data_IF_527824359321
#
_entry.id   IF_527824359321
#
_cell.length_a   1.000
_cell.length_b   1.000
_cell.length_c   1.000
_cell.angle_alpha   90.00
_cell.angle_beta   90.00
_cell.angle_gamma   90.00
#
_symmetry.space_group_name_H-M   'P 1'
#
loop_
_entity.id
_entity.type
_entity.pdbx_description
1 polymer ?
#
# COMPACT_ATOMS: atom_id res chain seq x y z
N UNK A 1 16.31 40.61 5.47
CA UNK A 1 17.51 40.90 4.51
C UNK A 1 18.23 39.44 4.42
N UNK A 2 18.38 38.75 3.47
CA UNK A 2 19.25 37.64 3.71
C UNK A 2 19.42 37.57 1.84
N UNK A 3 20.99 37.79 1.87
CA UNK A 3 21.99 38.56 0.55
C UNK A 3 21.42 37.51 -0.52
N UNK A 4 21.43 37.92 -1.74
CA UNK A 4 21.12 37.48 -3.19
C UNK A 4 23.05 37.04 -3.34
N UNK A 5 23.82 36.33 -2.90
CA UNK A 5 25.05 35.71 -2.88
C UNK A 5 25.26 34.29 -2.86
N UNK A 6 24.15 33.74 -2.72
CA UNK A 6 24.58 32.06 -2.31
C UNK A 6 23.55 31.68 -3.88
N UNK A 7 22.65 32.39 -4.63
CA UNK A 7 22.33 31.67 -6.11
C UNK A 7 23.24 31.47 -6.99
N UNK A 8 23.94 32.29 -7.41
CA UNK A 8 25.18 32.05 -7.99
C UNK A 8 25.83 30.85 -8.47
N UNK A 9 26.41 30.43 -6.79
CA UNK A 9 27.23 29.11 -7.13
C UNK A 9 26.23 27.61 -7.40
N UNK A 10 24.58 27.76 -6.82
CA UNK A 10 23.80 26.89 -8.14
C UNK A 10 23.31 27.09 -9.27
N UNK A 11 23.25 28.27 -9.59
CA UNK A 11 23.10 28.32 -10.83
C UNK A 11 24.44 27.84 -11.97
N UNK A 12 25.47 27.83 -11.49
CA UNK A 12 27.11 27.74 -12.19
C UNK A 12 26.99 26.26 -12.38
N UNK A 13 26.69 25.40 -11.26
CA UNK A 13 26.40 24.18 -11.20
C UNK A 13 25.36 23.45 -11.88
N UNK A 14 24.38 23.90 -11.71
CA UNK A 14 23.19 23.52 -12.61
C UNK A 14 23.88 23.67 -14.35
N UNK A 15 24.25 24.72 -14.76
CA UNK A 15 24.88 24.97 -16.58
C UNK A 15 25.68 24.25 -16.53
N UNK A 16 26.88 23.51 -15.66
CA UNK A 16 27.78 22.67 -15.58
C UNK A 16 27.45 21.80 -15.87
N UNK A 17 26.28 20.95 -14.97
CA UNK A 17 25.73 19.73 -15.13
C UNK A 17 25.28 19.68 -16.27
N UNK A 18 24.15 20.51 -16.99
CA UNK A 18 23.46 20.25 -17.97
C UNK A 18 24.42 20.33 -18.95
N UNK A 19 25.71 20.86 -19.23
CA UNK A 19 26.87 21.11 -20.57
C UNK A 19 27.70 19.47 -20.20
N UNK A 20 27.70 18.94 -19.30
CA UNK A 20 28.23 17.46 -18.79
C UNK A 20 27.16 16.57 -20.03
N UNK A 21 25.72 16.53 -19.30
CA UNK A 21 25.01 16.21 -19.12
C UNK A 21 24.44 15.70 -21.09
N UNK A 22 24.74 16.90 -21.93
CA UNK A 22 24.33 17.18 -23.27
C UNK A 22 25.63 16.04 -23.82
N UNK A 23 26.75 15.55 -23.33
CA UNK A 23 27.61 15.19 -24.08
C UNK A 23 27.73 13.15 -24.07
N UNK A 24 26.80 13.52 -23.16
CA UNK A 24 25.84 11.46 -23.28
C UNK A 24 25.11 11.06 -24.40
N UNK A 25 25.25 10.16 -24.86
CA UNK A 25 24.56 10.14 -26.30
C UNK A 25 23.27 9.35 -25.76
N UNK A 26 22.24 9.65 -24.58
CA UNK A 26 21.33 9.16 -23.55
C UNK A 26 19.99 10.15 -24.31
N UNK A 27 19.00 9.24 -23.97
CA UNK A 27 17.92 10.49 -24.54
C UNK A 27 17.01 10.99 -23.09
N UNK A 28 17.95 12.42 -23.24
CA UNK A 28 17.07 12.87 -21.79
C UNK A 28 16.01 13.50 -21.43
N UNK A 29 14.96 12.66 -22.46
CA UNK A 29 13.83 12.75 -21.82
C UNK A 29 13.22 11.64 -21.24
N UNK A 30 13.97 10.55 -21.41
CA UNK A 30 13.80 9.37 -21.00
C UNK A 30 14.29 9.66 -19.49
N UNK A 31 15.82 9.76 -19.28
CA UNK A 31 16.42 9.92 -17.77
C UNK A 31 15.41 10.88 -17.26
N UNK A 32 15.19 11.68 -17.34
CA UNK A 32 14.79 13.24 -16.48
C UNK A 32 13.31 12.28 -16.37
N UNK A 33 12.73 11.37 -17.03
CA UNK A 33 11.20 10.43 -16.43
C UNK A 33 11.36 9.38 -15.63
N UNK A 34 13.07 8.80 -15.94
CA UNK A 34 13.22 7.49 -15.06
C UNK A 34 13.86 8.29 -13.44
N UNK A 35 14.20 9.05 -13.86
CA UNK A 35 14.63 10.27 -12.28
C UNK A 35 13.78 10.82 -11.61
N UNK A 36 12.53 10.87 -12.56
CA UNK A 36 11.21 11.60 -11.73
C UNK A 36 10.70 11.47 -10.24
N UNK A 37 10.96 12.37 -9.25
CA UNK A 37 10.35 11.30 -7.81
C UNK A 37 9.04 11.99 -7.42
N UNK A 38 8.65 12.59 -8.35
CA UNK A 38 7.31 13.55 -7.61
C UNK A 38 6.37 12.33 -7.83
N UNK A 39 6.28 11.31 -7.76
CA UNK A 39 5.27 9.98 -7.18
C UNK A 39 5.76 9.51 -6.02
N UNK A 40 7.21 9.88 -5.58
CA UNK A 40 7.68 8.88 -4.56
C UNK A 40 8.57 9.77 -3.64
N UNK A 41 7.58 11.05 -3.69
CA UNK A 41 8.28 12.38 -2.35
C UNK A 41 8.27 11.64 -1.06
N UNK A 42 9.31 12.15 -0.25
CA UNK A 42 8.60 12.21 1.52
C UNK A 42 7.93 12.60 2.19
N UNK A 43 7.30 13.94 1.27
CA UNK A 43 6.39 14.85 1.76
C UNK A 43 4.98 14.30 1.84
N UNK A 44 5.00 13.56 0.84
CA UNK A 44 3.70 12.25 0.16
C UNK A 44 3.79 11.18 1.32
N UNK A 45 4.49 10.26 1.82
CA UNK A 45 4.92 9.38 2.73
C UNK A 45 4.96 9.67 3.89
N UNK A 46 4.95 10.85 4.28
CA UNK A 46 4.85 11.59 5.78
C UNK A 46 3.17 11.85 5.82
N UNK A 47 2.79 12.59 4.85
CA UNK A 47 1.17 12.78 4.79
C UNK A 47 0.41 11.48 5.26
N UNK A 48 0.81 10.36 4.10
CA UNK A 48 0.53 9.27 4.18
C UNK A 48 0.40 8.85 5.82
N UNK A 49 1.33 8.92 6.20
CA UNK A 49 1.96 8.19 7.96
C UNK A 49 0.64 8.67 8.78
N UNK A 50 0.78 10.48 8.84
CA UNK A 50 -0.31 11.09 9.22
C UNK A 50 -1.72 11.15 9.13
N UNK A 51 -2.41 10.35 8.35
CA UNK A 51 -3.33 9.83 7.26
C UNK A 51 -3.36 8.40 8.25
N UNK A 52 -2.96 7.69 8.37
CA UNK A 52 -2.84 6.45 8.99
C UNK A 52 -3.42 6.97 10.48
N UNK A 53 -2.67 7.74 11.20
CA UNK A 53 -2.82 8.30 12.61
C UNK A 53 -4.52 8.94 12.43
N UNK A 54 -4.78 9.86 11.84
CA UNK A 54 -6.27 10.27 11.97
C UNK A 54 -7.31 9.72 11.08
N UNK A 55 -7.06 8.64 10.25
CA UNK A 55 -7.49 7.52 9.54
C UNK A 55 -8.28 6.56 10.52
N UNK A 56 -7.44 6.19 11.37
CA UNK A 56 -7.10 5.53 12.79
C UNK A 56 -7.82 5.76 13.86
N UNK A 57 -8.04 7.06 14.19
CA UNK A 57 -8.34 8.00 15.20
C UNK A 57 -10.42 8.28 14.69
N UNK A 58 -10.26 8.37 13.31
CA UNK A 58 -11.61 8.67 13.30
C UNK A 58 -12.67 7.47 13.08
N UNK A 59 -11.81 6.13 12.63
CA UNK A 59 -12.61 4.57 12.63
C UNK A 59 -12.67 4.50 13.99
N UNK A 60 -11.52 4.92 14.33
CA UNK A 60 -12.71 4.13 16.36
C UNK A 60 -13.48 4.96 16.82
N UNK A 61 -13.46 6.09 16.24
CA UNK A 61 -15.06 7.21 16.21
C UNK A 61 -16.32 6.60 15.73
N UNK A 62 -16.12 5.79 15.19
CA UNK A 62 -17.30 5.42 14.39
C UNK A 62 -17.65 3.98 14.92
N UNK A 63 -19.09 4.39 15.71
CA UNK A 63 -19.84 3.11 16.51
C UNK A 63 -20.03 2.51 15.81
N UNK A 64 -20.91 2.54 14.43
CA UNK A 64 -21.06 1.09 13.30
C UNK A 64 -20.33 0.39 13.25
N UNK A 65 -18.45 0.52 13.53
CA UNK A 65 -17.44 -0.47 13.69
C UNK A 65 -17.51 -1.75 14.90
N UNK A 66 -18.50 -1.19 15.71
CA UNK A 66 -18.79 -1.49 17.07
C UNK A 66 -19.90 -2.41 17.13
N UNK A 67 -20.59 -2.94 16.13
CA UNK A 67 -21.53 -3.60 16.35
C UNK A 67 -21.56 -5.42 16.01
N UNK A 68 -22.62 -5.80 16.95
CA UNK A 68 -22.49 -7.66 17.58
C UNK A 68 -22.17 -8.27 16.19
N UNK A 69 -21.87 -7.90 15.04
CA UNK A 69 -21.75 -8.73 14.00
C UNK A 69 -20.34 -8.67 13.28
N UNK A 70 -19.62 -7.33 13.69
CA UNK A 70 -18.11 -6.99 13.68
C UNK A 70 -17.81 -7.91 14.63
N UNK A 71 -18.41 -7.89 15.78
CA UNK A 71 -17.68 -8.34 16.79
C UNK A 71 -17.31 -10.05 17.42
N UNK A 72 -18.20 -10.66 16.21
CA UNK A 72 -18.54 -12.44 15.85
C UNK A 72 -17.51 -12.55 15.35
N UNK A 73 -17.66 -11.77 14.16
CA UNK A 73 -16.30 -11.77 13.04
C UNK A 73 -14.90 -11.70 13.14
N UNK A 74 -14.98 -10.36 13.83
CA UNK A 74 -13.30 -10.35 14.47
C UNK A 74 -12.85 -11.41 15.56
N UNK A 75 -13.83 -11.91 16.46
CA UNK A 75 -13.82 -13.12 17.11
C UNK A 75 -12.97 -14.51 16.35
N UNK A 76 -13.86 -14.59 15.05
CA UNK A 76 -13.68 -15.72 14.25
C UNK A 76 -12.02 -15.61 13.45
N UNK A 77 -11.88 -14.62 13.02
CA UNK A 77 -10.54 -13.93 12.59
C UNK A 77 -9.73 -14.02 13.18
N UNK A 78 -9.84 -13.87 15.00
CA UNK A 78 -8.57 -14.14 15.44
C UNK A 78 -8.25 -15.88 15.90
N UNK A 79 -9.68 -16.01 16.31
CA UNK A 79 -9.40 -17.60 16.29
C UNK A 79 -8.47 -18.42 14.90
N UNK A 80 -9.20 -17.90 13.75
CA UNK A 80 -8.54 -18.33 12.71
C UNK A 80 -7.37 -18.37 12.15
N UNK A 81 -7.07 -17.00 12.88
CA UNK A 81 -5.33 -16.45 12.56
C UNK A 81 -4.67 -17.23 13.59
N UNK A 82 -4.84 -17.61 15.22
CA UNK A 82 -4.23 -18.40 16.08
C UNK A 82 -4.23 -20.06 15.67
N UNK A 83 -5.13 -20.48 15.25
CA UNK A 83 -5.36 -21.62 14.45
C UNK A 83 -4.02 -21.47 13.19
N UNK A 84 -3.89 -20.85 12.59
CA UNK A 84 -3.55 -21.08 11.39
C UNK A 84 -1.66 -21.09 11.59
N UNK A 85 -1.43 -19.78 12.64
CA UNK A 85 0.06 -19.44 13.20
C UNK A 85 0.39 -20.36 14.00
N UNK A 86 -0.86 -21.50 15.09
CA UNK A 86 -0.19 -22.63 15.67
C UNK A 86 -0.31 -24.11 14.44
N UNK A 87 -0.94 -24.15 13.48
CA UNK A 87 -0.43 -25.13 12.20
C UNK A 87 1.14 -24.69 11.41
N UNK A 88 1.29 -23.22 11.11
CA UNK A 88 2.67 -22.73 10.95
C UNK A 88 3.83 -23.32 11.36
N UNK A 89 3.69 -22.91 13.07
CA UNK A 89 4.34 -23.11 14.16
C UNK A 89 4.61 -24.65 14.85
N UNK A 90 3.88 -25.24 14.05
CA UNK A 90 4.52 -26.99 14.05
C UNK A 90 5.34 -27.64 13.24
N UNK A 91 5.84 -26.84 12.32
CA UNK A 91 7.54 -27.41 11.53
C UNK A 91 8.54 -26.80 12.56
N UNK A 92 8.48 -25.56 13.11
CA UNK A 92 9.23 -25.10 13.25
C UNK A 92 9.10 -25.75 15.09
N UNK A 93 8.33 -25.86 15.90
CA UNK A 93 8.65 -26.83 16.95
C UNK A 93 9.25 -28.09 17.09
N UNK A 94 9.08 -28.34 15.97
CA UNK A 94 9.23 -30.32 15.16
C UNK A 94 10.38 -30.49 14.74
N UNK A 95 11.22 -29.39 14.49
CA UNK A 95 12.38 -29.22 14.45
C UNK A 95 13.40 -28.71 15.55
N UNK A 96 12.30 -28.08 16.48
CA UNK A 96 13.09 -27.64 17.93
C UNK A 96 13.45 -29.18 18.57
N UNK A 97 12.12 -29.85 18.38
CA UNK A 97 12.08 -31.36 19.32
C UNK A 97 13.09 -32.23 18.95
N UNK A 98 12.64 -32.33 17.45
CA UNK A 98 13.96 -33.09 16.22
C UNK A 98 15.34 -32.96 17.14
N UNK A 99 15.91 -31.32 16.93
CA UNK A 99 17.14 -31.27 17.53
C UNK A 99 17.41 -31.21 18.98
N UNK A 100 16.54 -31.23 20.13
CA UNK A 100 16.56 -31.65 21.28
C UNK A 100 16.48 -32.97 21.37
N UNK A 101 16.05 -33.90 20.70
CA UNK A 101 16.04 -35.58 20.64
C UNK A 101 17.71 -35.88 19.83
N UNK A 102 18.11 -35.27 19.10
CA UNK A 102 19.54 -35.37 18.32
C UNK A 102 20.15 -35.33 19.67
N UNK A 103 20.28 -34.21 20.37
CA UNK A 103 21.45 -33.98 21.23
C UNK A 103 21.29 -34.73 22.30
N UNK A 104 20.03 -35.48 22.41
CA UNK A 104 20.64 -36.74 23.76
C UNK A 104 21.52 -38.05 22.94
N UNK A 105 21.46 -37.95 21.39
CA UNK A 105 22.42 -38.92 20.88
C UNK A 105 23.77 -38.41 20.46
N UNK A 106 23.97 -37.15 20.34
CA UNK A 106 25.72 -36.32 19.85
C UNK A 106 25.80 -34.87 21.45
N UNK A 107 26.64 -35.18 21.94
CA UNK A 107 27.28 -34.09 22.89
C UNK A 107 27.48 -32.73 21.87
N UNK A 108 26.40 -32.20 21.60
CA UNK A 108 26.36 -30.27 21.13
C UNK A 108 26.55 -29.45 22.12
N UNK A 109 27.94 -29.60 23.22
CA UNK A 109 27.91 -28.85 24.10
C UNK A 109 28.76 -27.53 23.60
N UNK A 110 29.22 -27.75 22.13
CA UNK A 110 29.66 -26.51 21.38
C UNK A 110 29.09 -25.79 20.43
N UNK A 111 28.03 -26.03 20.73
CA UNK A 111 27.13 -26.23 19.28
C UNK A 111 25.94 -25.07 18.79
N UNK A 112 26.07 -23.59 18.47
CA UNK A 112 25.37 -22.63 18.44
C UNK A 112 24.20 -22.71 17.18
N UNK A 113 23.60 -24.11 16.90
CA UNK A 113 23.04 -24.49 15.53
C UNK A 113 21.39 -24.11 16.29
N UNK A 114 20.65 -24.37 17.20
CA UNK A 114 19.66 -24.58 17.68
C UNK A 114 18.80 -22.82 17.35
N UNK A 115 19.73 -21.96 17.98
CA UNK A 115 19.60 -20.46 17.56
C UNK A 115 19.41 -19.95 16.99
N UNK A 116 20.69 -20.54 15.59
CA UNK A 116 20.45 -19.94 14.01
C UNK A 116 19.82 -20.70 13.18
N UNK A 117 19.33 -22.14 13.69
CA UNK A 117 18.23 -22.93 12.98
C UNK A 117 16.80 -22.24 13.24
N UNK A 118 16.62 -22.18 14.16
CA UNK A 118 15.15 -21.59 14.50
C UNK A 118 14.95 -20.25 13.88
N UNK A 119 16.40 -19.18 14.53
CA UNK A 119 16.43 -17.93 14.06
C UNK A 119 16.00 -17.55 12.69
N UNK A 120 17.11 -18.35 11.71
CA UNK A 120 17.15 -18.49 10.44
C UNK A 120 15.59 -18.80 9.62
N UNK A 121 14.64 -20.20 10.13
CA UNK A 121 13.11 -20.35 9.79
C UNK A 121 12.11 -19.60 10.65
N UNK A 122 12.16 -18.91 11.22
CA UNK A 122 11.35 -17.51 11.89
C UNK A 122 11.57 -16.44 10.40
N UNK A 123 13.43 -16.19 10.32
CA UNK A 123 13.14 -15.14 9.20
C UNK A 123 12.79 -15.52 8.01
N UNK A 124 12.69 -17.10 7.76
CA UNK A 124 11.54 -17.42 6.14
C UNK A 124 10.74 -17.22 6.74
N UNK A 125 10.09 -18.01 7.26
CA UNK A 125 8.63 -17.87 7.56
C UNK A 125 8.04 -16.76 7.60
N UNK A 126 8.85 -15.19 8.31
CA UNK A 126 8.27 -13.76 8.07
C UNK A 126 8.37 -12.81 7.61
N UNK A 127 10.03 -13.25 6.88
CA UNK A 127 10.45 -12.14 5.71
C UNK A 127 10.53 -12.68 4.09
N UNK A 128 11.10 -13.65 3.74
CA UNK A 128 11.12 -14.69 2.64
C UNK A 128 9.76 -15.21 2.30
N UNK A 129 8.90 -15.79 3.36
CA UNK A 129 7.89 -16.46 2.66
C UNK A 129 6.32 -15.43 3.35
N UNK A 130 7.05 -14.50 3.80
CA UNK A 130 5.70 -13.31 4.24
C UNK A 130 4.22 -14.27 4.84
N UNK A 131 4.78 -15.19 5.61
CA UNK A 131 3.39 -16.34 5.71
C UNK A 131 2.31 -15.23 6.97
N UNK A 132 2.26 -14.09 7.69
CA UNK A 132 1.68 -13.55 8.04
C UNK A 132 0.58 -12.63 6.89
N UNK A 133 1.06 -12.49 6.14
CA UNK A 133 0.61 -11.32 5.30
C UNK A 133 -0.29 -11.99 4.42
N UNK A 134 0.11 -13.55 3.77
CA UNK A 134 -0.37 -14.25 2.66
C UNK A 134 -1.94 -14.61 3.70
N UNK A 135 -1.49 -14.90 5.09
CA UNK A 135 -3.10 -14.99 5.88
C UNK A 135 -4.15 -14.09 6.16
N UNK A 136 -3.92 -12.97 5.92
CA UNK A 136 -4.36 -11.82 6.04
C UNK A 136 -5.12 -11.67 4.50
N UNK A 137 -4.46 -11.64 3.89
CA UNK A 137 -4.92 -12.05 2.23
C UNK A 137 -6.20 -12.37 2.10
N UNK A 138 -5.12 -13.64 2.74
CA UNK A 138 -6.83 -14.96 3.04
C UNK A 138 -7.59 -14.99 3.70
N UNK A 139 -7.53 -14.24 4.65
CA UNK A 139 -9.31 -13.96 5.18
C UNK A 139 -9.94 -13.41 4.62
N UNK A 140 -9.59 -12.46 3.81
CA UNK A 140 -10.60 -11.52 3.17
C UNK A 140 -11.66 -12.55 1.85
N UNK A 141 -10.97 -13.77 1.67
CA UNK A 141 -11.73 -14.44 0.74
C UNK A 141 -12.92 -15.37 1.36
N UNK A 142 -12.68 -15.59 2.68
CA UNK A 142 -13.19 -16.42 3.97
C UNK A 142 -14.43 -15.57 4.45
N UNK A 143 -14.31 -13.98 4.76
CA UNK A 143 -14.69 -13.18 5.68
C UNK A 143 -15.24 -11.91 4.92
N UNK A 144 -16.46 -11.98 4.32
CA UNK A 144 -17.24 -10.74 3.33
C UNK A 144 -17.19 -9.36 4.42
N UNK A 145 -16.77 -9.27 5.35
CA UNK A 145 -16.86 -8.34 6.77
C UNK A 145 -16.51 -7.21 6.43
N UNK A 146 -15.10 -7.00 5.77
CA UNK A 146 -14.29 -5.93 5.39
C UNK A 146 -14.72 -4.99 4.61
N UNK A 147 -15.82 -5.21 2.94
CA UNK A 147 -16.12 -4.82 2.46
C UNK A 147 -17.32 -3.90 3.35
N UNK A 148 -17.99 -4.34 4.12
CA UNK A 148 -19.52 -3.86 4.61
C UNK A 148 -18.94 -2.90 5.93
N UNK A 149 -17.32 -3.13 6.34
CA UNK A 149 -16.36 -2.17 6.95
C UNK A 149 -16.22 -0.85 6.39
N UNK A 150 -15.73 -1.36 5.41
CA UNK A 150 -15.44 -0.16 4.31
C UNK A 150 -16.74 0.79 4.27
N UNK A 151 -17.45 0.55 3.33
CA UNK A 151 -18.80 0.86 3.13
C UNK A 151 -19.67 1.71 4.50
N UNK A 152 -19.51 1.10 5.78
CA UNK A 152 -20.01 1.74 6.85
C UNK A 152 -19.47 3.18 7.47
N UNK A 153 -17.84 2.68 7.43
CA UNK A 153 -17.04 3.84 7.40
C UNK A 153 -17.11 4.40 6.03
N UNK A 154 -17.44 4.43 5.29
CA UNK A 154 -17.21 5.41 4.36
C UNK A 154 -18.84 6.78 4.84
N UNK A 155 -19.87 5.95 4.62
CA UNK A 155 -21.42 6.49 5.09
C UNK A 155 -21.12 7.18 6.45
N UNK A 156 -20.68 7.09 7.46
CA UNK A 156 -20.33 7.57 8.81
C UNK A 156 -19.36 8.84 8.46
N UNK A 157 -18.43 8.61 7.34
CA UNK A 157 -17.54 9.55 6.98
C UNK A 157 -18.17 10.90 6.69
N UNK A 158 -19.23 10.74 5.83
CA UNK A 158 -19.93 11.51 4.88
C UNK A 158 -20.81 11.88 5.82
N UNK A 159 -21.95 11.48 6.86
CA UNK A 159 -22.58 12.07 7.90
C UNK A 159 -21.44 12.75 8.79
N UNK A 160 -20.20 12.53 8.88
CA UNK A 160 -20.00 13.18 9.98
C UNK A 160 -19.08 14.52 9.21
N UNK A 161 -19.20 14.22 8.09
CA UNK A 161 -18.57 15.61 7.39
C UNK A 161 -20.10 16.82 6.61
N UNK A 162 -21.25 16.50 6.85
CA UNK A 162 -22.32 17.22 6.47
C UNK A 162 -22.26 18.13 7.89
N UNK A 163 -22.35 17.31 9.07
CA UNK A 163 -22.16 17.18 10.32
C UNK A 163 -21.29 18.39 10.80
N UNK A 164 -19.86 18.53 10.30
CA UNK A 164 -19.46 19.48 10.58
C UNK A 164 -19.33 20.69 9.63
N UNK A 165 -19.94 21.00 8.59
CA UNK A 165 -19.97 21.82 7.69
C UNK A 165 -21.91 22.39 7.82
N UNK A 166 -22.75 21.86 8.68
CA UNK A 166 -23.59 21.84 8.85
C UNK A 166 -23.87 24.01 8.88
N UNK A 167 -23.04 24.45 9.00
CA UNK A 167 -23.88 26.13 9.23
C UNK A 167 -22.86 26.67 7.95
N UNK A 168 -21.93 25.89 6.64
CA UNK A 168 -21.63 26.54 5.83
C UNK A 168 -22.34 26.46 4.41
N UNK A 169 -22.61 26.98 3.55
CA UNK A 169 -23.34 27.03 2.61
C UNK A 169 -23.41 25.45 1.64
N UNK A 170 -24.68 25.25 1.56
CA UNK A 170 -24.83 23.79 0.81
C UNK A 170 -24.39 23.51 -0.65
N UNK A 171 -24.05 24.66 -0.79
CA UNK A 171 -24.09 24.49 -2.75
C UNK A 171 -22.28 24.66 -2.83
N UNK A 172 -21.44 24.43 -1.72
CA UNK A 172 -20.00 24.36 -1.42
C UNK A 172 -19.82 23.33 -0.92
N UNK A 173 -20.48 22.46 -0.55
CA UNK A 173 -20.00 21.33 0.20
C UNK A 173 -19.78 19.99 -1.35
N UNK A 174 -18.53 19.34 -0.73
CA UNK A 174 -18.37 18.35 -1.66
C UNK A 174 -19.60 17.36 -1.96
N UNK A 175 -19.86 16.75 -2.54
CA UNK A 175 -20.74 15.52 -3.29
C UNK A 175 -20.23 14.24 -1.87
N UNK A 176 -21.55 13.63 -1.86
CA UNK A 176 -21.38 12.37 -0.74
C UNK A 176 -20.69 11.06 -1.82
N UNK A 177 -20.18 10.60 -0.61
CA UNK A 177 -19.43 8.86 -1.69
C UNK A 177 -20.28 8.21 -1.65
N UNK A 178 -20.89 7.36 -0.26
CA UNK A 178 -21.80 6.54 0.17
C UNK A 178 -22.40 6.01 -1.17
N UNK A 179 -23.50 7.73 -0.98
CA UNK A 179 -24.63 7.05 -1.73
C UNK A 179 -24.67 6.29 -3.27
N UNK A 180 -23.69 6.66 -3.91
CA UNK A 180 -23.25 6.49 -5.28
C UNK A 180 -22.72 5.73 -5.45
N UNK A 181 -21.32 5.16 -4.48
CA UNK A 181 -20.70 4.20 -4.68
C UNK A 181 -21.41 2.96 -4.32
N UNK A 182 -22.34 3.02 -3.58
CA UNK A 182 -23.46 1.65 -2.93
C UNK A 182 -23.87 1.39 -3.97
N UNK A 183 -24.58 2.08 -5.24
CA UNK A 183 -25.17 1.55 -6.46
C UNK A 183 -24.08 1.14 -7.41
N UNK A 184 -23.11 1.37 -7.16
CA UNK A 184 -22.14 0.44 -8.20
C UNK A 184 -22.12 -0.92 -7.92
N UNK A 185 -22.46 -1.38 -9.12
CA UNK A 185 -22.56 -3.25 -9.07
C UNK A 185 -20.58 -3.92 -8.83
N UNK A 186 -20.44 -4.91 -7.44
CA UNK A 186 -19.16 -4.89 -7.19
C UNK A 186 -19.17 -6.15 -8.28
N UNK A 187 -17.42 -5.97 -8.92
CA UNK A 187 -17.08 -7.46 -9.09
C UNK A 187 -15.66 -7.63 -8.53
N UNK A 188 -14.74 -8.86 -9.07
CA UNK A 188 -13.86 -9.05 -8.26
C UNK A 188 -12.68 -7.97 -9.31
N UNK A 189 -11.91 -6.92 -8.63
CA UNK A 189 -11.37 -6.20 -9.40
C UNK A 189 -9.87 -6.85 -9.85
N UNK A 190 -9.67 -8.24 -9.76
CA UNK A 190 -8.96 -8.48 -10.18
C UNK A 190 -8.77 -9.92 -11.26
N UNK A 191 -9.86 -10.62 -11.64
CA UNK A 191 -10.42 -11.68 -11.88
C UNK A 191 -11.73 -11.67 -13.07
N UNK A 192 -12.88 -10.22 -12.66
CA UNK A 192 -14.02 -10.24 -12.71
C UNK A 192 -14.60 -10.96 -12.72
N UNK A 193 -14.98 -12.11 -12.08
CA UNK A 193 -15.24 -13.54 -12.02
C UNK A 193 -16.32 -13.12 -10.75
N UNK A 194 -17.05 -14.06 -10.72
CA UNK A 194 -17.70 -14.10 -9.25
C UNK A 194 -17.70 -15.10 -8.72
N UNK A 195 -16.86 -16.22 -8.86
CA UNK A 195 -16.79 -17.43 -8.14
C UNK A 195 -15.32 -17.50 -7.41
N UNK A 196 -15.73 -17.54 -5.86
CA UNK A 196 -14.45 -17.31 -4.88
C UNK A 196 -13.68 -18.04 -4.80
N UNK A 197 -14.03 -19.60 -5.14
CA UNK A 197 -13.06 -20.88 -5.45
C UNK A 197 -11.79 -20.72 -6.60
N UNK A 198 -12.49 -20.24 -7.34
CA UNK A 198 -11.32 -19.65 -8.81
C UNK A 198 -10.52 -18.25 -8.20
N UNK A 199 -11.17 -17.41 -7.32
CA UNK A 199 -10.13 -16.60 -6.82
C UNK A 199 -9.33 -16.47 -5.82
N UNK A 200 -9.55 -17.57 -4.71
CA UNK A 200 -8.89 -18.36 -3.60
C UNK A 200 -7.68 -18.86 -4.58
N UNK A 201 -7.72 -19.80 -5.54
CA UNK A 201 -7.00 -20.69 -6.07
C UNK A 201 -5.83 -19.65 -7.30
N UNK A 202 -6.30 -18.74 -7.47
CA UNK A 202 -5.53 -17.83 -8.52
C UNK A 202 -4.81 -17.00 -7.50
N UNK A 203 -4.97 -16.58 -6.54
CA UNK A 203 -4.58 -16.13 -5.01
C UNK A 203 -3.22 -17.40 -4.69
N UNK A 204 -3.86 -18.27 -4.31
CA UNK A 204 -3.17 -19.18 -4.12
C UNK A 204 -1.35 -19.45 -5.08
N UNK A 205 -2.24 -19.85 -5.86
CA UNK A 205 -0.93 -19.91 -7.22
C UNK A 205 0.04 -18.85 -7.31
N UNK A 206 -1.05 -17.63 -7.38
CA UNK A 206 0.51 -15.82 -7.19
C UNK A 206 1.03 -15.96 -6.22
N UNK A 207 0.63 -16.59 -4.52
CA UNK A 207 1.73 -16.37 -3.87
C UNK A 207 2.74 -17.66 -3.86
N UNK A 208 2.32 -18.73 -3.93
CA UNK A 208 3.17 -19.80 -3.87
C UNK A 208 4.79 -19.52 -5.76
N UNK A 209 3.89 -18.90 -6.27
CA UNK A 209 5.32 -18.82 -7.43
C UNK A 209 5.77 -17.30 -6.89
N UNK A 210 5.23 -16.68 -6.13
CA UNK A 210 6.21 -15.50 -5.38
C UNK A 210 7.26 -15.97 -4.31
N UNK A 211 6.56 -17.05 -3.42
CA UNK A 211 6.67 -17.76 -2.59
C UNK A 211 8.42 -18.50 -3.07
N UNK A 212 7.80 -19.21 -3.84
CA UNK A 212 9.13 -20.27 -4.67
C UNK A 212 10.35 -18.76 -5.64
N UNK A 213 9.79 -17.58 -6.21
CA UNK A 213 10.94 -16.52 -6.57
C UNK A 213 11.93 -16.43 -5.35
N UNK A 214 11.55 -15.95 -4.14
CA UNK A 214 11.77 -15.39 -3.07
C UNK A 214 13.18 -16.29 -2.47
N UNK A 215 12.42 -17.66 -2.72
CA UNK A 215 12.99 -18.51 -1.57
C UNK A 215 14.41 -19.05 -2.93
N UNK A 216 14.21 -19.44 -3.95
CA UNK A 216 15.22 -19.22 -4.84
C UNK A 216 16.55 -17.86 -4.83
N UNK A 217 16.07 -16.62 -4.82
CA UNK A 217 16.27 -15.45 -4.45
C UNK A 217 17.52 -15.84 -3.04
N UNK A 218 16.64 -16.12 -2.17
CA UNK A 218 17.03 -16.27 -0.89
C UNK A 218 18.65 -17.32 -0.94
N UNK A 219 18.63 -18.47 -1.67
CA UNK A 219 18.97 -19.73 -2.02
C UNK A 219 20.19 -19.14 -2.41
N UNK A 220 20.11 -18.45 -3.44
CA UNK A 220 21.23 -17.71 -4.23
C UNK A 220 21.99 -16.89 -3.40
N UNK A 221 21.52 -16.29 -2.22
CA UNK A 221 22.39 -15.37 -1.93
C UNK A 221 23.23 -15.97 -1.19
N UNK A 222 23.54 -17.13 -0.93
CA UNK A 222 24.40 -17.74 -0.10
C UNK A 222 25.34 -18.19 -0.89
N UNK A 223 25.61 -17.76 -1.94
CA UNK A 223 27.21 -18.75 -3.53
C UNK A 223 27.89 -17.64 -2.81
N UNK A 224 28.99 -18.40 -2.83
CA UNK A 224 30.13 -17.62 -2.46
C UNK A 224 30.72 -16.36 -3.13
N UNK A 225 31.42 -15.40 -2.96
CA UNK A 225 31.55 -14.28 -4.07
C UNK A 225 30.03 -13.45 -4.97
N UNK A 226 29.29 -14.56 -5.30
CA UNK A 226 28.04 -14.02 -6.22
C UNK A 226 27.00 -13.39 -5.23
N UNK A 227 27.27 -14.19 -4.02
CA UNK A 227 25.68 -14.27 -3.68
C UNK A 227 25.59 -12.84 -2.78
N UNK A 228 26.25 -12.07 -2.19
CA UNK A 228 27.00 -10.39 -1.79
C UNK A 228 25.57 -9.79 -2.61
N UNK A 229 25.83 -9.96 -3.89
CA UNK A 229 25.39 -8.91 -5.13
C UNK A 229 23.72 -9.41 -4.99
N UNK A 230 23.26 -10.61 -5.02
CA UNK A 230 22.34 -11.43 -5.52
C UNK A 230 20.87 -10.64 -4.82
N UNK A 231 21.31 -9.99 -3.42
CA UNK A 231 19.95 -9.37 -3.20
C UNK A 231 19.96 -7.82 -3.58
N UNK A 232 21.00 -7.51 -3.58
CA UNK A 232 20.85 -6.06 -3.93
C UNK A 232 20.35 -6.24 -5.18
N UNK A 233 21.11 -7.14 -6.34
CA UNK A 233 20.60 -6.56 -7.53
C UNK A 233 19.19 -7.50 -7.97
N UNK A 234 18.66 -8.14 -6.97
CA UNK A 234 16.91 -8.34 -7.08
C UNK A 234 16.30 -7.49 -6.82
N UNK A 235 16.57 -6.98 -5.22
CA UNK A 235 16.37 -5.76 -4.66
C UNK A 235 16.01 -4.28 -5.79
N UNK A 236 17.00 -4.17 -6.26
CA UNK A 236 16.86 -3.39 -7.38
C UNK A 236 16.11 -3.33 -8.60
N UNK A 237 16.42 -4.85 -8.96
CA UNK A 237 15.78 -5.08 -10.39
C UNK A 237 13.88 -4.82 -10.01
N UNK A 238 13.57 -5.54 -8.57
CA UNK A 238 12.45 -5.01 -8.90
C UNK A 238 11.40 -3.65 -7.70
N UNK A 239 12.13 -3.05 -7.06
CA UNK A 239 12.10 -1.85 -6.84
C UNK A 239 12.42 -0.53 -7.60
N UNK A 240 13.49 -0.71 -8.72
CA UNK A 240 13.68 0.41 -9.60
C UNK A 240 12.06 0.74 -10.45
N UNK A 241 11.75 -0.18 -11.02
CA UNK A 241 10.48 0.06 -11.40
C UNK A 241 9.33 1.07 -10.60
N UNK A 242 9.24 0.62 -9.36
CA UNK A 242 8.38 1.77 -8.35
C UNK A 242 8.69 3.05 -7.69
N UNK A 243 10.30 3.05 -7.56
CA UNK A 243 10.51 4.23 -7.27
C UNK A 243 12.03 5.31 -7.83
N UNK A 244 12.20 4.47 -9.51
CA UNK A 244 12.71 4.88 -9.99
C UNK A 244 14.55 4.70 -9.53
N UNK A 245 15.51 5.45 -10.87
CA UNK A 245 16.61 4.74 -10.97
C UNK A 245 17.60 5.11 -10.33
N UNK A 246 17.27 6.74 -9.27
CA UNK A 246 17.75 7.30 -8.63
C UNK A 246 18.07 6.64 -7.16
N UNK A 247 16.76 6.32 -6.67
CA UNK A 247 16.76 6.06 -4.91
C UNK A 247 17.44 4.73 -5.29
N UNK A 248 16.52 3.99 -5.89
CA UNK A 248 17.48 2.61 -6.11
C UNK A 248 18.34 2.04 -6.04
N UNK A 249 19.33 3.01 -6.74
CA UNK A 249 20.67 2.73 -7.25
C UNK A 249 21.17 3.32 -5.58
N UNK A 250 20.73 4.39 -4.85
CA UNK A 250 21.36 4.74 -4.01
C UNK A 250 21.31 3.98 -2.52
N UNK A 251 20.02 3.57 -2.80
CA UNK A 251 19.47 2.66 -1.87
C UNK A 251 20.11 1.01 -1.90
N UNK A 252 20.31 0.45 -2.83
CA UNK A 252 20.77 -0.85 -2.99
C UNK A 252 22.54 -0.61 -3.44
N UNK A 253 22.91 0.26 -3.87
CA UNK A 253 24.55 0.61 -3.94
C UNK A 253 25.02 0.65 -2.30
N UNK A 254 24.39 1.56 -1.51
CA UNK A 254 24.80 1.46 0.07
C UNK A 254 24.36 -0.10 0.96
N UNK A 255 23.16 -0.67 -0.18
CA UNK A 255 23.23 -2.17 0.21
C UNK A 255 24.16 -2.81 0.03
N UNK A 256 25.34 -2.37 -0.52
CA UNK A 256 26.23 -3.78 -0.68
C UNK A 256 27.27 -3.41 0.28
N UNK A 257 27.38 -2.48 1.54
CA UNK A 257 27.55 -2.56 2.94
C UNK A 257 26.90 -2.69 3.31
N UNK A 258 25.53 -3.22 3.45
CA UNK A 258 25.09 -3.02 4.72
C UNK A 258 24.49 -4.54 4.68
N UNK A 259 24.37 -5.26 6.12
CA UNK A 259 24.16 -6.18 6.64
C UNK A 259 22.97 -7.00 5.57
N UNK A 260 22.81 -7.85 4.90
CA UNK A 260 22.16 -8.81 4.25
C UNK A 260 20.49 -8.53 5.08
N UNK A 261 20.13 -9.02 6.69
CA UNK A 261 19.43 -8.57 7.08
C UNK A 261 18.78 -7.43 7.31
N UNK A 262 19.17 -6.22 6.86
CA UNK A 262 18.40 -5.03 6.43
C UNK A 262 17.49 -4.40 5.45
N UNK A 263 18.34 -5.00 4.35
CA UNK A 263 17.99 -4.98 3.37
C UNK A 263 16.78 -5.82 3.24
N UNK A 264 16.61 -7.22 3.41
CA UNK A 264 15.64 -7.91 3.62
C UNK A 264 14.56 -7.38 4.30
N UNK A 265 14.71 -6.56 5.41
CA UNK A 265 13.47 -6.02 6.08
C UNK A 265 13.20 -4.67 5.31
N UNK A 266 13.76 -4.04 4.88
CA UNK A 266 13.65 -3.47 4.51
C UNK A 266 12.47 -3.37 3.13
N UNK A 267 13.07 -3.89 1.95
CA UNK A 267 12.38 -4.98 0.92
C UNK A 267 10.71 -5.45 0.83
N UNK A 268 10.77 -6.33 1.83
CA UNK A 268 9.93 -6.73 2.81
C UNK A 268 9.12 -6.05 3.42
N UNK A 269 9.47 -4.90 4.10
CA UNK A 269 8.39 -3.67 4.67
C UNK A 269 7.42 -2.93 3.72
N UNK A 270 8.73 -2.97 2.59
CA UNK A 270 7.85 -2.09 0.90
C UNK A 270 6.77 -2.80 0.37
N UNK A 271 6.94 -4.34 -0.15
CA UNK A 271 6.40 -4.76 -0.87
C UNK A 271 5.11 -5.45 0.46
N UNK A 272 5.24 -5.17 1.62
CA UNK A 272 4.35 -5.42 2.31
C UNK A 272 3.24 -5.07 2.52
N UNK A 273 3.80 -3.56 2.26
CA UNK A 273 2.87 -2.11 2.49
C UNK A 273 2.04 -1.68 1.60
N UNK A 274 2.51 -2.07 0.45
CA UNK A 274 1.84 -1.81 -0.83
C UNK A 274 1.18 -3.04 -1.30
N UNK A 275 1.23 -4.21 -0.93
CA UNK A 275 0.54 -5.71 -1.00
C UNK A 275 -0.54 -5.08 -0.05
N UNK A 276 -0.70 -4.64 1.05
CA UNK A 276 -1.34 -4.57 1.84
C UNK A 276 -1.99 -3.49 1.39
N UNK A 277 -1.81 -1.68 0.79
CA UNK A 277 -2.82 -1.20 0.08
C UNK A 277 -3.23 -1.73 -0.75
N UNK A 278 -2.90 -2.59 -1.51
CA UNK A 278 -3.88 -3.08 -2.49
C UNK A 278 -4.99 -3.60 -2.32
N UNK A 279 -4.75 -4.75 -0.87
CA UNK A 279 -6.01 -5.50 -0.41
C UNK A 279 -6.80 -4.35 0.44
N UNK A 280 -6.17 -2.95 1.37
CA UNK A 280 -7.35 -2.31 1.66
C UNK A 280 -7.79 -1.43 0.60
N UNK A 281 -7.31 -1.25 -0.79
CA UNK A 281 -8.52 -0.37 -1.52
C UNK A 281 -9.11 -1.34 -2.32
N UNK A 282 -8.90 -2.09 -2.26
CA UNK A 282 -9.85 -3.71 -3.41
C UNK A 282 -11.60 -3.29 -3.06
N UNK A 283 -12.13 -2.86 -1.88
CA UNK A 283 -13.45 -2.55 -2.08
C UNK A 283 -14.07 -1.09 -2.72
N UNK A 284 -13.09 -0.49 -2.76
CA UNK A 284 -13.17 0.70 -3.92
C UNK A 284 -12.93 0.28 -5.31
N UNK A 285 -12.00 -1.02 -6.00
CA UNK A 285 -11.83 -0.68 -6.82
C UNK A 285 -13.13 -2.15 -7.50
N UNK A 286 -13.54 -2.70 -6.87
CA UNK A 286 -14.62 -3.87 -7.07
C UNK A 286 -15.43 -3.19 -7.57
N UNK A 287 -16.13 -2.25 -7.64
CA UNK A 287 -16.79 -1.04 -7.44
C UNK A 287 -16.70 0.05 -8.87
N UNK A 288 -15.51 0.69 -8.41
CA UNK A 288 -15.07 1.21 -9.37
C UNK A 288 -14.01 0.98 -10.36
N UNK A 289 -14.59 0.37 -12.04
CA UNK A 289 -14.28 -0.49 -12.78
C UNK A 289 -13.23 0.47 -13.53
N UNK A 290 -11.51 0.11 -12.98
CA UNK A 290 -10.63 0.61 -13.63
C UNK A 290 -10.46 -0.27 -14.79
N UNK A 291 -9.83 -0.18 -15.59
CA UNK A 291 -8.63 -1.11 -16.74
C UNK A 291 -7.52 -1.35 -15.89
N UNK A 292 -6.97 -2.25 -16.12
CA UNK A 292 -5.40 -2.96 -15.56
C UNK A 292 -4.61 -1.56 -15.98
N UNK A 293 -4.54 -0.87 -16.85
CA UNK A 293 -3.85 0.75 -17.19
C UNK A 293 -4.15 1.66 -16.28
N UNK A 294 -5.65 2.03 -16.16
CA UNK A 294 -5.82 3.52 -15.37
C UNK A 294 -5.28 2.54 -14.11
N UNK A 295 -5.78 1.41 -13.49
CA UNK A 295 -5.69 1.18 -12.17
C UNK A 295 -4.19 0.93 -11.40
N UNK A 296 -3.12 0.91 -12.58
CA UNK A 296 -1.82 1.55 -12.53
C UNK A 296 -0.91 2.78 -12.68
N UNK A 297 -2.16 3.63 -13.19
CA UNK A 297 -1.62 4.84 -13.49
C UNK A 297 -1.72 5.49 -11.69
N UNK A 298 -3.34 5.42 -11.71
CA UNK A 298 -4.16 5.45 -10.49
C UNK A 298 -2.92 5.18 -9.05
N UNK A 299 -2.22 4.06 -8.91
CA UNK A 299 -1.63 3.84 -7.51
C UNK A 299 -0.14 4.56 -8.32
N UNK A 300 0.24 4.87 -9.27
CA UNK A 300 1.44 5.27 -9.71
C UNK A 300 1.95 6.64 -9.07
N UNK A 301 0.33 7.50 -9.73
CA UNK A 301 0.27 9.03 -8.91
C UNK A 301 0.06 9.23 -7.46
N UNK A 302 -0.18 8.57 -6.65
CA UNK A 302 -0.20 8.14 -5.27
C UNK A 302 0.72 7.56 -4.43
N UNK A 303 1.69 7.06 -5.46
CA UNK A 303 2.53 5.86 -4.35
C UNK A 303 3.15 6.11 -3.42
N UNK A 304 3.47 7.10 -3.10
CA UNK A 304 4.28 7.28 -2.01
C UNK A 304 3.61 8.02 -0.72
N UNK A 305 2.29 8.50 -1.14
CA UNK A 305 1.45 8.82 0.30
C UNK A 305 0.95 7.21 0.37
N UNK A 306 0.41 6.95 -0.32
CA UNK A 306 -0.57 5.06 -0.21
C UNK A 306 0.77 4.28 0.54
N UNK A 307 2.08 4.55 0.15
CA UNK A 307 3.41 3.87 1.09
C UNK A 307 3.40 4.18 2.17
N UNK A 308 3.35 5.31 2.55
CA UNK A 308 3.07 6.20 3.86
C UNK A 308 1.89 5.49 4.90
N UNK A 309 0.90 5.61 3.93
CA UNK A 309 -0.52 5.34 4.46
C UNK A 309 -0.37 4.07 5.15
N UNK A 310 0.18 2.55 4.30
CA UNK A 310 0.29 1.37 4.05
C UNK A 310 1.61 1.17 4.72
N UNK A 311 2.30 1.87 5.36
CA UNK A 311 3.50 1.12 6.06
C UNK A 311 3.44 1.58 7.79
N UNK A 312 2.44 2.87 8.01
CA UNK A 312 1.62 3.28 9.64
C UNK A 312 1.02 1.91 9.63
N UNK A 313 -0.09 1.29 9.20
CA UNK A 313 -0.99 0.20 9.10
C UNK A 313 -0.19 -1.42 9.23
N UNK A 314 1.12 -1.90 8.39
CA UNK A 314 1.75 -2.69 8.48
C UNK A 314 2.56 -2.78 9.82
N UNK A 315 3.13 -1.55 10.42
CA UNK A 315 3.86 -1.75 11.46
C UNK A 315 3.13 -1.90 12.79
N UNK A 316 1.75 -1.32 13.29
CA UNK A 316 0.57 -2.16 13.92
C UNK A 316 0.25 -3.33 13.80
N UNK A 317 -0.29 -3.90 12.50
CA UNK A 317 -0.49 -5.27 12.41
C UNK A 317 0.27 -5.67 12.55
N UNK A 318 1.74 -5.86 12.76
CA UNK A 318 2.28 -6.89 13.28
C UNK A 318 2.62 -7.20 14.92
N UNK A 319 1.89 -6.33 15.40
CA UNK A 319 1.78 -6.20 17.00
C UNK A 319 0.62 -8.07 16.98
N UNK A 320 1.80 -8.97 17.47
CA UNK A 320 0.76 -10.04 17.62
C UNK A 320 -0.92 -10.09 18.25
N UNK A 321 -1.96 -10.37 18.24
CA UNK A 321 -2.74 -11.09 18.58
C UNK A 321 -3.76 -9.71 18.12
N UNK A 322 -3.27 -8.46 18.31
CA UNK A 322 -3.89 -7.13 18.21
C UNK A 322 -4.11 -7.26 16.10
N UNK A 323 -3.11 -7.60 15.40
CA UNK A 323 -3.23 -7.61 14.23
C UNK A 323 -4.46 -7.44 13.46
N UNK A 324 -5.20 -8.18 13.87
CA UNK A 324 -6.51 -8.96 13.10
C UNK A 324 -7.71 -7.90 12.97
N UNK A 325 -7.50 -6.97 14.47
CA UNK A 325 -8.23 -6.25 14.52
C UNK A 325 -7.97 -4.52 14.18
N UNK A 326 -6.32 -4.48 14.36
CA UNK A 326 -5.90 -3.69 13.75
C UNK A 326 -6.61 -3.75 12.25
N UNK A 327 -6.43 -4.54 11.50
CA UNK A 327 -6.86 -4.77 10.33
C UNK A 327 -8.13 -4.67 9.96
N UNK A 328 -9.20 -4.56 10.05
CA UNK A 328 -10.56 -4.02 10.45
C UNK A 328 -10.42 -1.98 10.71
N UNK A 329 -9.49 -1.65 11.54
CA UNK A 329 -9.36 -0.55 11.45
C UNK A 329 -8.53 0.06 10.60
N UNK A 330 -7.80 -0.57 9.78
CA UNK A 330 -6.94 -0.07 8.39
C UNK A 330 -7.87 0.15 7.55
N UNK A 331 -8.86 -1.00 7.46
CA UNK A 331 -10.21 -0.93 6.18
C UNK A 331 -10.83 0.12 6.66
N UNK A 332 -11.16 0.72 7.47
CA UNK A 332 -12.27 1.49 7.98
C UNK A 332 -11.45 2.72 7.43
N UNK A 333 -10.14 3.02 7.92
CA UNK A 333 -9.46 4.34 7.71
C UNK A 333 -8.90 4.31 6.02
N UNK A 334 -8.90 3.04 5.56
CA UNK A 334 -8.99 3.64 3.87
C UNK A 334 -10.46 4.09 3.49
N UNK A 335 -11.69 3.92 3.58
CA UNK A 335 -12.70 4.63 3.26
C UNK A 335 -12.95 6.00 3.54
N UNK A 336 -11.92 6.98 4.64
CA UNK A 336 -11.58 7.89 5.19
C UNK A 336 -10.55 8.36 4.15
N UNK A 337 -8.92 8.18 3.94
CA UNK A 337 -8.23 7.84 2.66
C UNK A 337 -9.44 8.37 1.64
N UNK A 338 -9.91 7.22 1.26
CA UNK A 338 -10.47 7.45 -0.43
C UNK A 338 -10.59 9.02 -0.57
N UNK A 339 -12.07 9.33 0.60
CA UNK A 339 -11.96 10.95 0.71
C UNK A 339 -11.38 11.89 0.30
N UNK A 340 -9.67 11.61 0.74
CA UNK A 340 -8.79 12.40 0.78
C UNK A 340 -8.38 12.79 -0.61
N UNK A 341 -8.41 11.34 -1.19
CA UNK A 341 -7.17 11.24 -2.51
C UNK A 341 -8.16 10.76 -3.74
N UNK A 342 -9.05 10.94 -3.85
CA UNK A 342 -10.00 10.86 -5.24
C UNK A 342 -10.99 11.75 -4.52
N UNK A 343 -11.86 12.20 -5.90
CA UNK A 343 -13.15 12.79 -6.51
C UNK A 343 -14.17 12.06 -5.66
N UNK A 344 -15.54 12.53 -5.51
CA UNK A 344 -16.84 11.81 -5.39
C UNK A 344 -16.87 11.34 -6.59
N UNK A 345 -18.15 9.78 -6.28
CA UNK A 345 -18.18 9.45 -7.03
C UNK A 345 -19.57 9.74 -7.68
N UNK A 346 -19.35 10.15 -8.87
CA UNK A 346 -20.82 10.01 -9.59
C UNK A 346 -21.70 9.00 -10.23
N UNK A 347 -23.10 9.42 -10.48
CA UNK A 347 -24.12 8.03 -10.49
C UNK A 347 -23.49 7.22 -11.32
N UNK A 348 -24.31 5.74 -11.83
CA UNK A 348 -23.84 4.72 -11.88
C UNK A 348 -23.42 5.07 -13.86
N UNK A 349 -24.03 6.12 -14.53
CA UNK A 349 -24.27 6.32 -15.65
C UNK A 349 -22.90 7.09 -16.14
N UNK A 350 -22.18 7.63 -15.13
CA UNK A 350 -21.30 8.14 -16.01
C UNK A 350 -19.74 7.87 -15.00
N UNK A 351 -19.85 6.39 -14.40
CA UNK A 351 -18.80 5.62 -13.42
C UNK A 351 -17.40 5.11 -14.44
N UNK A 352 -18.09 5.56 -16.22
CA UNK A 352 -16.38 5.17 -17.34
C UNK A 352 -15.62 6.11 -17.42
N UNK A 353 -16.34 7.86 -17.53
CA UNK A 353 -15.81 8.93 -16.78
C UNK A 353 -14.87 8.87 -16.54
N UNK A 354 -15.82 8.83 -14.85
CA UNK A 354 -15.08 8.85 -13.71
C UNK A 354 -13.63 8.27 -13.43
N UNK A 355 -13.70 7.03 -13.93
CA UNK A 355 -12.45 5.92 -13.68
C UNK A 355 -11.39 6.65 -14.74
N UNK A 356 -11.53 7.15 -15.63
CA UNK A 356 -11.00 8.00 -16.55
C UNK A 356 -10.16 9.26 -15.76
N UNK A 357 -10.97 9.72 -15.21
CA UNK A 357 -10.63 11.16 -14.81
C UNK A 357 -9.44 10.82 -13.67
N UNK A 358 -10.20 9.56 -12.50
CA UNK A 358 -9.99 9.40 -11.62
C UNK A 358 -7.80 9.10 -11.48
N UNK A 359 -7.23 8.67 -12.60
CA UNK A 359 -6.25 8.19 -13.09
C UNK A 359 -4.86 9.69 -12.51
N UNK A 360 -5.20 10.37 -12.74
CA UNK A 360 -4.13 12.03 -12.07
C UNK A 360 -4.97 12.45 -10.88
N UNK A 361 -4.16 12.68 -10.00
CA UNK A 361 -4.50 13.10 -8.69
C UNK A 361 -4.49 14.62 -8.50
N UNK A 362 -5.51 15.29 -8.91
CA UNK A 362 -6.65 16.75 -9.51
C UNK A 362 -5.82 17.76 -8.32
N UNK A 363 -6.10 17.51 -7.12
CA UNK A 363 -5.35 18.31 -6.19
C UNK A 363 -4.61 18.46 -5.15
N UNK A 364 -3.45 17.36 -6.04
CA UNK A 364 -2.48 16.69 -5.15
C UNK A 364 -1.12 17.79 -4.42
N UNK A 365 -1.31 18.64 -4.76
CA UNK A 365 -0.36 19.51 -4.11
C UNK A 365 -0.79 20.84 -3.45
N UNK A 366 -2.19 20.67 -3.41
CA UNK A 366 -2.89 21.32 -2.82
C UNK A 366 -3.46 21.07 -1.27
N UNK A 367 -3.34 19.55 -1.78
CA UNK A 367 -3.67 18.40 -0.26
C UNK A 367 -1.92 18.23 0.64
N UNK A 368 -1.11 17.86 -0.20
CA UNK A 368 -0.03 18.10 0.45
C UNK A 368 0.79 19.33 1.05
N UNK A 369 0.11 20.71 1.33
CA UNK A 369 0.74 21.70 1.65
C UNK A 369 -0.60 21.67 2.86
N UNK A 370 -1.73 21.44 3.09
CA UNK A 370 -2.78 21.81 3.81
C UNK A 370 -1.86 21.57 5.42
N UNK A 371 -2.48 22.06 6.49
CA UNK A 371 -2.46 21.52 8.02
C UNK A 371 -2.95 20.70 8.27
N UNK A 372 -2.89 20.01 9.43
CA UNK A 372 -3.51 18.60 9.70
C UNK A 372 -5.00 19.20 10.08
N UNK A 373 -5.18 19.99 10.47
CA UNK A 373 -6.17 20.51 11.28
C UNK A 373 -7.58 20.96 9.88
N UNK A 374 -6.93 21.23 9.24
CA UNK A 374 -7.59 21.89 7.56
C UNK A 374 -7.78 20.40 6.71
N UNK A 375 -7.15 19.31 6.91
CA UNK A 375 -7.38 17.81 5.73
C UNK A 375 -9.14 17.85 5.55
N UNK A 376 -10.21 18.59 6.33
CA UNK A 376 -11.52 18.81 5.37
C UNK A 376 -11.58 19.84 4.47
N UNK A 377 -10.49 20.90 4.43
CA UNK A 377 -11.18 21.94 3.77
C UNK A 377 -10.49 22.27 2.46
N UNK A 378 -10.22 21.11 1.90
CA UNK A 378 -9.87 21.13 -0.01
C UNK A 378 -11.13 20.17 -0.51
N UNK A 379 -12.25 21.32 -1.29
CA UNK A 379 -13.22 21.00 -2.03
C UNK A 379 -12.97 21.23 -3.58
N UNK A 380 -13.07 20.18 -4.40
CA UNK A 380 -13.49 20.24 -5.86
C UNK A 380 -14.80 20.79 -6.26
N UNK A 381 -14.92 21.99 -6.83
CA UNK A 381 -16.63 21.77 -7.20
C UNK A 381 -16.62 20.86 -8.82
N UNK A 382 -17.26 19.93 -8.36
CA UNK A 382 -17.59 19.18 -9.36
C UNK A 382 -17.45 19.93 -10.53
N UNK A 383 -17.19 19.59 -11.47
CA UNK A 383 -17.58 20.34 -12.91
C UNK A 383 -18.53 20.09 -13.58
N UNK A 384 -19.11 21.24 -13.72
CA UNK A 384 -20.48 21.51 -14.09
C UNK A 384 -20.99 20.99 -15.68
N UNK A 385 -21.89 20.11 -15.45
CA UNK A 385 -21.86 19.59 -16.46
C UNK A 385 -22.97 20.55 -17.39
N UNK A 386 -22.28 20.92 -18.38
CA UNK A 386 -22.58 21.09 -19.36
C UNK A 386 -21.25 21.33 -20.58
N UNK A 387 -21.72 20.35 -21.61
CA UNK A 387 -21.18 20.49 -22.85
C UNK A 387 -22.48 19.65 -23.48
N UNK A 388 -23.14 20.29 -23.86
CA UNK A 388 -24.30 19.93 -24.92
C UNK A 388 -25.08 21.36 -24.74
N UNK A 389 -24.65 22.48 -25.71
CA UNK A 389 -25.92 23.68 -26.02
C UNK A 389 -24.70 24.44 -26.64
N UNK A 390 -24.15 24.65 -27.79
CA UNK A 390 -23.62 25.50 -28.33
C UNK A 390 -23.53 24.90 -29.36
N UNK A 391 -24.52 24.26 -30.58
CA UNK A 391 -23.91 24.38 -31.77
C UNK A 391 -25.73 24.74 -32.29
N UNK A 392 -25.84 25.96 -32.16
CA UNK A 392 -26.67 26.48 -33.39
C UNK A 392 -26.98 28.04 -32.73
N UNK A 393 -26.38 28.56 -33.51
CA UNK A 393 -26.33 30.80 -33.42
C UNK A 393 -24.59 31.24 -33.86
N UNK A 394 -25.17 30.81 -35.74
CA UNK A 394 -24.58 31.98 -36.38
C UNK A 394 -25.23 31.11 -37.90
N UNK A 395 -26.01 32.27 -37.51
CA UNK A 395 -26.55 32.42 -39.60
C UNK A 395 -25.17 33.21 -40.25
#
# INVERSE_FOLDING_TARGET
MATADQREPREKLDKQLDKQLDKLPFDKKKLKQEFDLSHFDLNQILRGIQLTLVGAHRALQNPALFTSDHYRQAGIAVLSGLAIRLVISIPIVGVRVFLWILSLFLSLDHVTWDDQIVGGLNFIEEYVLQVPFFLMALMRYVTPTLDNMFMDSLNWVDKTYVQKHKNEDPDKLRDMYYPNLRMYKVSDGSTHSTSTAEAISMFLYRFARKGAISLAVFALSYLPVVGRFVLPAASFYTFNNAVGLGPASLIFGMGILLPKRYIVIFLQSYFASRSLMRELLEPYFARVHFTKEQKKNWFRNREGLLFGFAIGFYTLIKIPLVGVLIYGIAEASTAYLITKITDPPPPPAEKAAFAESQQEWSNKHEFLNLSLSDLDAIHLKSRPSNATGDAQKHQ
#
